data_IF_657517767798
#
_entry.id   IF_657517767798
#
_cell.length_a   1.000
_cell.length_b   1.000
_cell.length_c   1.000
_cell.angle_alpha   90.00
_cell.angle_beta   90.00
_cell.angle_gamma   90.00
#
_symmetry.space_group_name_H-M   'P 1'
#
loop_
_entity.id
_entity.type
_entity.pdbx_description
1 polymer ?
#
# COMPACT_ATOMS: atom_id res chain seq x y z
N UNK A 1 -40.40 -51.28 18.78
CA UNK A 1 -40.68 -49.51 18.92
C UNK A 1 -38.83 -49.28 17.86
N UNK A 2 -38.40 -49.47 17.13
CA UNK A 2 -37.61 -49.34 16.20
C UNK A 2 -37.56 -48.39 14.96
N UNK A 3 -38.97 -48.21 14.26
CA UNK A 3 -38.96 -47.88 13.15
C UNK A 3 -39.46 -45.69 13.09
N UNK A 4 -39.36 -45.29 13.86
CA UNK A 4 -39.40 -44.06 13.90
C UNK A 4 -38.11 -42.65 13.99
N UNK A 5 -37.10 -43.79 13.97
CA UNK A 5 -35.52 -42.44 14.81
C UNK A 5 -34.72 -42.73 13.40
N UNK A 6 -35.04 -43.66 12.12
CA UNK A 6 -34.26 -43.32 10.70
C UNK A 6 -35.14 -42.39 10.32
N UNK A 7 -35.32 -41.32 10.04
CA UNK A 7 -35.77 -40.04 9.07
C UNK A 7 -35.26 -39.03 9.34
N UNK A 8 -34.89 -38.92 10.84
CA UNK A 8 -34.91 -37.87 11.70
C UNK A 8 -32.96 -37.50 11.51
N UNK A 9 -32.14 -38.62 11.12
CA UNK A 9 -31.14 -39.24 11.21
C UNK A 9 -30.61 -38.77 10.07
N UNK A 10 -31.02 -39.00 9.25
CA UNK A 10 -30.66 -38.59 7.61
C UNK A 10 -31.27 -37.27 7.07
N UNK A 11 -32.13 -36.54 7.91
CA UNK A 11 -32.53 -35.21 7.96
C UNK A 11 -31.60 -34.43 8.42
N UNK A 12 -30.87 -34.88 9.69
CA UNK A 12 -29.85 -33.86 10.47
C UNK A 12 -28.48 -34.18 9.57
N UNK A 13 -28.10 -35.14 8.96
CA UNK A 13 -26.62 -35.47 8.28
C UNK A 13 -26.96 -34.19 6.98
N UNK A 14 -28.08 -34.33 6.26
CA UNK A 14 -28.48 -33.61 4.86
C UNK A 14 -28.09 -32.10 5.20
N UNK A 15 -28.70 -31.79 6.66
CA UNK A 15 -28.82 -30.18 6.79
C UNK A 15 -27.02 -30.21 7.31
N UNK A 16 -26.11 -31.09 8.02
CA UNK A 16 -24.94 -30.90 8.38
C UNK A 16 -24.05 -30.12 7.03
N UNK A 17 -24.19 -31.33 5.69
CA UNK A 17 -23.62 -31.24 4.32
C UNK A 17 -23.72 -30.27 3.95
N UNK A 18 -25.22 -29.33 3.94
CA UNK A 18 -25.57 -27.87 3.48
C UNK A 18 -24.81 -26.78 3.95
N UNK A 19 -24.82 -27.19 5.11
CA UNK A 19 -23.53 -25.95 5.88
C UNK A 19 -22.16 -25.82 5.54
N UNK A 20 -21.66 -26.67 5.24
CA UNK A 20 -20.30 -26.79 4.56
C UNK A 20 -19.71 -26.16 2.89
N UNK A 21 -20.62 -26.26 2.39
CA UNK A 21 -20.67 -25.50 1.00
C UNK A 21 -20.40 -23.66 0.83
N UNK A 22 -21.25 -23.46 2.26
CA UNK A 22 -21.24 -21.82 2.00
C UNK A 22 -20.66 -20.71 2.94
N UNK A 23 -18.90 -21.71 3.31
CA UNK A 23 -17.84 -21.11 3.56
C UNK A 23 -16.69 -21.28 3.26
N UNK A 24 -16.83 -22.00 1.99
CA UNK A 24 -15.58 -22.76 1.74
C UNK A 24 -15.47 -21.17 0.15
N UNK A 25 -16.55 -20.67 -0.34
CA UNK A 25 -16.78 -19.87 -1.50
C UNK A 25 -16.63 -18.79 -1.55
N UNK A 26 -16.14 -17.86 -0.19
CA UNK A 26 -16.18 -16.50 0.25
C UNK A 26 -14.28 -16.55 0.80
N UNK A 27 -13.47 -17.60 0.56
CA UNK A 27 -12.28 -17.62 0.70
C UNK A 27 -11.68 -17.56 -0.39
N UNK A 28 -12.13 -17.95 -1.71
CA UNK A 28 -10.96 -18.16 -2.93
C UNK A 28 -11.55 -16.95 -3.24
N UNK A 29 -12.49 -15.92 -3.62
CA UNK A 29 -12.35 -14.38 -3.99
C UNK A 29 -11.53 -13.46 -3.16
N UNK A 30 -11.08 -13.75 -2.59
CA UNK A 30 -10.44 -12.59 -1.77
C UNK A 30 -8.57 -12.20 -2.09
N UNK A 31 -8.11 -13.18 -2.28
CA UNK A 31 -6.96 -13.32 -2.65
C UNK A 31 -6.74 -12.62 -4.56
N UNK A 32 -7.13 -12.68 -5.05
CA UNK A 32 -6.86 -12.45 -6.63
C UNK A 32 -7.41 -10.67 -7.18
N UNK A 33 -8.74 -10.19 -6.84
CA UNK A 33 -9.52 -9.37 -6.62
C UNK A 33 -9.44 -8.27 -5.64
N UNK A 34 -7.62 -8.02 -4.75
CA UNK A 34 -7.72 -6.98 -4.65
C UNK A 34 -7.70 -5.43 -5.45
N UNK A 35 -6.70 -5.51 -6.27
CA UNK A 35 -7.10 -3.98 -6.97
C UNK A 35 -8.61 -4.01 -7.69
N UNK A 36 -9.16 -4.83 -7.83
CA UNK A 36 -10.09 -4.89 -8.72
C UNK A 36 -11.15 -4.41 -7.63
N UNK A 37 -11.07 -4.83 -6.72
CA UNK A 37 -11.90 -4.20 -5.50
C UNK A 37 -11.99 -2.91 -4.58
N UNK A 38 -10.69 -2.82 -4.94
CA UNK A 38 -10.77 -1.25 -4.72
C UNK A 38 -10.75 -0.08 -5.82
N UNK A 39 -9.99 -0.35 -7.06
CA UNK A 39 -10.34 0.38 -7.83
C UNK A 39 -11.83 0.71 -8.56
N UNK A 40 -13.10 -0.53 -8.05
CA UNK A 40 -14.47 -0.61 -8.39
C UNK A 40 -15.15 0.25 -7.29
N UNK A 41 -14.47 0.08 -5.87
CA UNK A 41 -14.65 1.01 -5.03
C UNK A 41 -14.49 2.88 -5.43
N UNK A 42 -13.26 2.88 -5.76
CA UNK A 42 -12.75 4.31 -6.11
C UNK A 42 -13.60 4.58 -7.20
N UNK A 43 -14.14 3.37 -8.19
CA UNK A 43 -14.98 3.97 -9.51
C UNK A 43 -16.49 4.28 -8.99
N UNK A 44 -16.76 3.91 -7.78
CA UNK A 44 -18.38 4.04 -7.59
C UNK A 44 -18.40 5.63 -6.62
N UNK A 45 -17.10 6.18 -6.18
CA UNK A 45 -16.92 7.00 -5.25
C UNK A 45 -16.21 8.01 -5.71
N UNK A 46 -16.06 7.96 -7.26
CA UNK A 46 -15.63 9.04 -8.45
C UNK A 46 -16.48 10.28 -8.41
N UNK A 47 -17.74 10.41 -8.06
CA UNK A 47 -18.45 11.49 -8.29
C UNK A 47 -19.29 11.82 -6.59
N UNK A 48 -18.52 11.37 -5.31
CA UNK A 48 -18.99 11.86 -4.12
C UNK A 48 -18.81 13.26 -4.21
N UNK A 49 -19.14 14.28 -2.99
CA UNK A 49 -18.35 15.44 -3.41
C UNK A 49 -17.31 15.16 -2.02
N UNK A 50 -16.60 16.48 -1.51
CA UNK A 50 -15.55 16.50 -0.81
C UNK A 50 -15.54 15.98 0.56
N UNK A 51 -16.83 16.43 1.24
CA UNK A 51 -17.33 16.39 2.58
C UNK A 51 -17.84 15.24 2.96
N UNK A 52 -18.40 14.24 2.09
CA UNK A 52 -18.68 12.85 1.98
C UNK A 52 -17.50 11.99 2.22
N UNK A 53 -16.56 11.90 1.14
CA UNK A 53 -15.42 11.72 1.63
C UNK A 53 -14.69 11.73 2.78
N UNK A 54 -14.33 12.68 3.24
CA UNK A 54 -13.74 12.83 4.42
C UNK A 54 -14.71 12.38 5.70
N UNK A 55 -15.59 12.61 5.55
CA UNK A 55 -16.56 11.90 6.79
C UNK A 55 -16.49 10.37 6.64
N UNK A 56 -16.28 9.70 5.00
CA UNK A 56 -15.41 8.31 5.08
C UNK A 56 -14.50 8.01 5.28
N UNK A 57 -13.42 8.94 5.50
CA UNK A 57 -12.26 9.13 5.80
C UNK A 57 -12.15 8.45 7.22
N UNK A 58 -13.16 9.46 7.93
CA UNK A 58 -13.22 9.49 9.33
C UNK A 58 -13.57 8.41 10.09
N UNK A 59 -14.30 7.86 9.26
CA UNK A 59 -15.33 6.31 10.00
C UNK A 59 -13.92 5.05 10.21
N UNK A 60 -13.51 5.04 11.42
CA UNK A 60 -12.90 3.71 11.22
C UNK A 60 -13.42 2.57 11.28
N UNK A 61 -15.17 2.33 11.63
CA UNK A 61 -15.81 1.33 10.95
C UNK A 61 -15.63 0.92 9.19
N UNK A 62 -15.37 1.78 9.01
CA UNK A 62 -15.32 1.34 7.10
C UNK A 62 -14.43 0.82 6.74
N UNK A 63 -14.89 -0.80 5.85
CA UNK A 63 -13.71 -1.82 5.26
C UNK A 63 -12.51 -1.28 4.76
N UNK A 64 -11.98 -1.80 5.33
CA UNK A 64 -9.89 -1.13 4.35
C UNK A 64 -10.40 -0.73 3.08
N UNK A 65 -10.93 -1.67 2.04
CA UNK A 65 -11.04 -1.37 0.65
C UNK A 65 -11.93 0.09 0.52
N UNK A 66 -12.74 0.11 1.07
CA UNK A 66 -13.89 1.06 1.17
C UNK A 66 -12.96 2.53 1.72
N UNK A 67 -12.70 2.21 2.67
CA UNK A 67 -11.44 3.47 3.37
C UNK A 67 -10.57 3.42 2.30
N UNK A 68 -9.73 2.77 1.57
CA UNK A 68 -8.62 3.36 1.05
C UNK A 68 -8.92 4.17 0.02
N UNK A 69 -10.06 3.57 -0.90
CA UNK A 69 -11.12 4.52 -1.79
C UNK A 69 -11.02 5.51 -2.10
N UNK A 70 -12.20 6.11 -0.84
CA UNK A 70 -12.32 7.04 0.03
C UNK A 70 -11.31 7.98 -0.07
N UNK A 71 -10.26 7.28 0.52
CA UNK A 71 -8.74 8.63 0.80
C UNK A 71 -8.71 8.41 -0.98
N UNK A 72 -8.46 7.65 -1.58
CA UNK A 72 -7.64 7.44 -3.25
C UNK A 72 -8.75 8.60 -3.85
N UNK A 73 -9.64 8.72 -3.86
CA UNK A 73 -10.75 9.34 -4.57
C UNK A 73 -10.51 11.24 -3.91
N UNK A 74 -10.43 11.12 -2.92
CA UNK A 74 -9.95 12.65 -2.65
C UNK A 74 -8.81 12.63 -2.95
N UNK A 75 -8.24 11.80 -2.83
CA UNK A 75 -6.31 12.79 -3.37
C UNK A 75 -6.63 12.83 -4.84
N UNK A 76 -7.00 12.47 -5.57
CA UNK A 76 -7.00 12.85 -6.86
C UNK A 76 -7.80 14.01 -7.57
N UNK A 77 -8.56 14.17 -7.01
CA UNK A 77 -9.80 14.98 -7.16
C UNK A 77 -9.34 16.71 -6.26
N UNK A 78 -8.67 16.12 -5.22
CA UNK A 78 -9.36 17.19 -3.97
C UNK A 78 -7.84 17.70 -3.04
N UNK A 79 -6.66 16.89 -3.74
CA UNK A 79 -5.55 17.16 -2.76
C UNK A 79 -4.90 18.25 -2.92
N UNK A 80 -4.82 18.53 -4.15
CA UNK A 80 -4.60 20.22 -4.73
C UNK A 80 -4.93 21.10 -4.99
N UNK A 81 -6.36 21.17 -4.51
CA UNK A 81 -7.05 22.19 -4.90
C UNK A 81 -7.82 22.73 -3.31
N UNK A 82 -7.34 22.08 -2.43
CA UNK A 82 -7.48 22.10 -0.54
C UNK A 82 -6.70 23.70 -0.25
N UNK A 83 -8.03 24.77 -0.06
CA UNK A 83 -7.72 25.78 0.02
C UNK A 83 -6.61 25.99 1.49
N UNK A 84 -6.04 26.91 1.91
CA UNK A 84 -5.15 27.25 3.16
C UNK A 84 -5.63 26.98 4.05
N UNK A 85 -7.04 28.01 4.43
CA UNK A 85 -7.48 27.58 5.62
C UNK A 85 -8.23 26.12 6.28
N UNK A 86 -8.83 25.47 4.99
CA UNK A 86 -8.61 24.09 4.92
C UNK A 86 -8.16 22.55 5.51
N UNK A 87 -6.32 23.44 4.85
CA UNK A 87 -5.34 22.54 4.98
C UNK A 87 -5.32 21.92 6.22
N UNK A 88 -4.98 22.81 7.36
CA UNK A 88 -5.09 22.14 8.87
C UNK A 88 -5.99 21.21 9.33
N UNK A 89 -7.27 21.10 8.77
CA UNK A 89 -8.11 19.90 9.10
C UNK A 89 -8.41 18.90 8.56
N UNK A 90 -8.49 18.73 6.95
CA UNK A 90 -8.26 17.64 6.58
C UNK A 90 -6.86 17.11 6.86
N UNK A 91 -5.95 17.72 7.10
CA UNK A 91 -4.18 17.16 7.31
C UNK A 91 -4.38 16.30 9.01
N UNK A 92 -5.29 17.32 9.94
CA UNK A 92 -6.14 16.11 11.44
C UNK A 92 -6.63 15.17 11.25
N UNK A 93 -7.45 14.98 10.00
CA UNK A 93 -8.48 13.68 9.62
C UNK A 93 -7.29 13.09 9.16
N UNK A 94 -6.41 12.95 8.18
CA UNK A 94 -5.45 12.31 7.19
C UNK A 94 -4.96 11.64 8.48
N UNK A 95 -3.77 12.68 9.32
CA UNK A 95 -3.50 12.09 10.08
C UNK A 95 -3.85 10.94 11.16
N UNK A 96 -4.82 11.38 11.87
CA UNK A 96 -5.90 10.55 12.64
C UNK A 96 -5.55 9.24 12.67
N UNK A 97 -6.44 9.40 11.24
CA UNK A 97 -7.02 7.71 10.34
C UNK A 97 -5.55 7.50 10.54
N UNK A 98 -4.62 7.85 9.27
CA UNK A 98 -3.35 6.77 9.66
C UNK A 98 -2.56 6.50 10.92
N UNK A 99 -3.12 6.70 11.96
CA UNK A 99 -2.29 6.45 13.36
C UNK A 99 -3.70 5.47 14.00
N UNK A 100 -5.15 5.26 13.41
CA UNK A 100 -6.21 4.45 13.85
C UNK A 100 -5.64 3.11 13.19
N UNK A 101 -5.31 2.97 11.99
CA UNK A 101 -6.19 2.26 11.05
C UNK A 101 -4.77 1.15 10.72
N UNK A 102 -5.61 -0.12 10.98
CA UNK A 102 -4.45 -1.07 10.58
C UNK A 102 -4.22 -1.50 9.50
N UNK A 103 -4.93 -1.07 8.17
CA UNK A 103 -5.26 -1.41 7.31
C UNK A 103 -3.77 -0.78 6.46
N UNK A 104 -2.93 -1.64 6.16
CA UNK A 104 -1.94 -1.16 5.14
C UNK A 104 -2.27 -0.12 3.86
N UNK A 105 -3.65 -0.54 3.26
CA UNK A 105 -3.61 -0.31 2.20
C UNK A 105 -4.19 1.67 2.35
N UNK A 106 -5.30 1.68 3.90
CA UNK A 106 -5.30 2.68 4.08
C UNK A 106 -4.28 3.75 4.15
N UNK A 107 -3.02 3.18 5.13
CA UNK A 107 -1.70 3.54 5.20
C UNK A 107 -1.31 4.36 4.14
N UNK A 108 -0.64 3.39 3.23
CA UNK A 108 -0.37 3.56 1.85
C UNK A 108 -0.85 4.94 1.32
N UNK A 109 -2.34 4.62 1.09
CA UNK A 109 -3.30 5.79 0.61
C UNK A 109 -3.08 7.13 1.35
N UNK A 110 -2.99 7.47 2.72
CA UNK A 110 -2.82 8.57 3.25
C UNK A 110 -1.55 9.11 3.22
N UNK A 111 -0.50 8.61 3.44
CA UNK A 111 1.10 8.96 3.38
C UNK A 111 1.15 9.18 1.85
N UNK A 112 0.76 8.98 0.69
CA UNK A 112 0.70 9.74 -0.42
C UNK A 112 0.01 10.98 -0.70
N UNK A 113 -1.06 10.64 0.09
CA UNK A 113 -2.47 12.43 0.03
C UNK A 113 -1.53 13.37 0.57
N UNK A 114 -0.85 13.05 2.12
CA UNK A 114 -0.34 14.08 2.50
C UNK A 114 0.77 14.93 2.57
N UNK A 115 1.95 13.69 1.21
CA UNK A 115 2.83 14.15 0.63
C UNK A 115 2.53 15.11 -0.45
N UNK A 116 1.37 15.10 -1.29
CA UNK A 116 0.72 16.01 -2.28
C UNK A 116 0.14 16.82 -2.06
N UNK A 117 -0.56 17.24 -0.32
CA UNK A 117 -0.75 17.98 0.41
C UNK A 117 0.34 19.19 0.55
N UNK A 118 1.14 18.44 1.00
CA UNK A 118 2.59 19.06 1.78
C UNK A 118 3.77 18.54 1.78
N UNK A 119 4.41 18.64 0.15
CA UNK A 119 5.78 17.26 -0.22
C UNK A 119 6.61 17.78 1.19
N UNK A 120 7.22 18.76 1.09
CA UNK A 120 8.46 19.83 2.32
C UNK A 120 8.10 19.06 3.83
N UNK A 121 6.84 19.49 4.11
CA UNK A 121 6.37 18.72 5.85
C UNK A 121 6.52 17.46 5.33
N UNK A 122 6.17 16.69 4.96
CA UNK A 122 5.55 14.91 4.91
C UNK A 122 6.90 14.19 4.61
N UNK A 123 7.58 14.63 3.16
CA UNK A 123 8.35 13.67 2.40
C UNK A 123 9.33 12.88 3.34
N UNK A 124 10.50 13.89 4.50
CA UNK A 124 10.88 13.19 4.95
C UNK A 124 10.60 11.86 5.79
N UNK A 125 9.29 11.95 6.15
CA UNK A 125 8.89 10.83 7.22
C UNK A 125 8.21 9.43 6.25
N UNK A 126 7.58 10.03 5.27
CA UNK A 126 6.43 8.94 4.53
C UNK A 126 7.37 8.12 3.30
N UNK A 127 8.41 9.13 2.87
CA UNK A 127 9.02 8.35 1.85
C UNK A 127 10.03 6.44 2.31
N UNK A 128 10.23 7.34 3.39
CA UNK A 128 11.01 5.97 4.61
C UNK A 128 10.09 4.77 4.71
N UNK A 129 8.36 5.37 5.15
CA UNK A 129 7.71 4.26 5.68
C UNK A 129 7.22 3.49 3.88
N UNK A 130 6.98 4.42 3.16
CA UNK A 130 6.44 3.60 1.56
C UNK A 130 7.49 2.78 1.13
N UNK A 131 8.78 3.08 1.71
CA UNK A 131 10.11 1.92 1.30
C UNK A 131 10.26 1.10 1.90
N UNK A 132 9.29 0.77 2.90
CA UNK A 132 9.10 -0.50 4.22
C UNK A 132 8.19 -1.29 3.37
N UNK A 133 6.60 -0.32 2.91
CA UNK A 133 5.50 -1.09 1.90
C UNK A 133 6.30 -1.88 0.74
N UNK A 134 6.99 -1.85 0.22
CA UNK A 134 7.76 -2.51 -0.54
C UNK A 134 8.14 -3.68 -0.61
N UNK A 135 8.11 -4.59 0.79
CA UNK A 135 8.49 -5.30 1.23
C UNK A 135 7.03 -6.30 1.78
N UNK A 136 5.95 -5.38 1.70
CA UNK A 136 4.88 -6.23 2.10
C UNK A 136 4.08 -7.13 1.33
N UNK A 137 3.68 -8.42 1.67
CA UNK A 137 3.26 -9.66 1.10
C UNK A 137 2.33 -9.68 0.33
N UNK A 138 1.19 -8.84 0.77
CA UNK A 138 0.20 -8.61 -0.15
C UNK A 138 0.59 -7.36 -1.67
N UNK A 139 0.83 -8.05 -2.71
CA UNK A 139 1.00 -7.68 -4.22
C UNK A 139 0.67 -6.40 -4.74
N UNK A 140 -0.81 -6.05 -3.91
CA UNK A 140 -1.54 -5.02 -3.96
C UNK A 140 -1.25 -3.34 -3.23
N UNK A 141 -1.17 -4.01 -2.05
CA UNK A 141 -0.20 -2.73 -1.11
C UNK A 141 1.08 -2.34 -1.43
N UNK A 142 2.11 -3.54 -2.26
CA UNK A 142 3.51 -3.21 -2.94
C UNK A 142 3.45 -2.18 -3.70
N UNK A 143 2.38 -2.77 -4.72
CA UNK A 143 2.40 -1.70 -6.30
C UNK A 143 1.58 -0.24 -5.74
N UNK A 144 0.53 -0.36 -4.44
CA UNK A 144 0.33 1.44 -4.23
C UNK A 144 1.32 2.13 -3.68
N UNK A 145 2.53 1.33 -2.57
CA UNK A 145 3.45 1.95 -1.79
C UNK A 145 4.36 2.47 -3.14
N UNK A 146 4.98 1.36 -4.48
CA UNK A 146 5.40 1.56 -5.23
C UNK A 146 5.26 2.98 -6.31
N UNK A 147 3.99 2.94 -6.31
CA UNK A 147 3.30 3.90 -7.50
C UNK A 147 3.23 5.17 -6.96
N UNK A 148 2.64 5.11 -5.09
CA UNK A 148 2.51 6.39 -4.09
C UNK A 148 3.89 6.67 -4.25
N UNK A 149 5.32 6.43 -4.28
CA UNK A 149 6.52 6.46 -4.13
C UNK A 149 7.08 7.51 -5.16
N UNK A 150 6.90 6.84 -6.45
CA UNK A 150 7.20 7.11 -7.63
C UNK A 150 6.73 8.33 -7.82
N UNK A 151 5.65 8.40 -7.62
CA UNK A 151 4.89 10.31 -7.37
C UNK A 151 5.59 11.14 -6.42
N UNK A 152 5.29 10.67 -5.39
CA UNK A 152 6.13 11.49 -4.34
C UNK A 152 6.92 11.43 -4.72
N UNK A 153 8.28 10.93 -5.56
CA UNK A 153 10.01 10.97 -5.45
C UNK A 153 10.25 12.05 -6.61
N UNK A 154 9.15 11.79 -7.65
CA UNK A 154 8.92 12.03 -9.24
C UNK A 154 10.30 11.15 -9.63
N UNK A 155 10.01 10.13 -9.64
CA UNK A 155 10.83 9.21 -10.68
C UNK A 155 11.44 9.35 -12.07
N UNK A 156 12.59 9.61 -12.74
CA UNK A 156 12.73 9.88 -13.61
C UNK A 156 13.55 11.40 -13.70
N UNK A 157 12.81 12.19 -12.62
CA UNK A 157 13.73 13.17 -12.62
C UNK A 157 14.98 13.55 -12.02
N UNK A 158 15.18 14.83 -12.41
CA UNK A 158 16.85 15.10 -11.83
C UNK A 158 16.43 15.37 -10.28
N UNK A 159 15.92 14.99 -9.41
CA UNK A 159 15.63 15.11 -7.71
C UNK A 159 17.24 15.07 -6.83
N UNK A 160 18.08 15.49 -6.52
CA UNK A 160 18.99 15.21 -5.73
C UNK A 160 18.85 14.41 -4.36
N UNK A 161 18.04 15.43 -4.02
CA UNK A 161 17.25 15.91 -2.57
C UNK A 161 16.67 14.43 -2.44
N UNK A 162 16.04 14.10 -3.30
CA UNK A 162 14.77 12.76 -3.00
C UNK A 162 15.59 11.83 -3.33
N UNK A 163 16.61 11.85 -4.28
CA UNK A 163 16.88 10.59 -4.69
C UNK A 163 18.39 9.85 -3.26
N UNK A 164 18.61 11.21 -2.89
CA UNK A 164 19.86 11.00 -1.25
C UNK A 164 18.59 10.37 -0.15
N UNK A 165 17.65 10.49 0.25
CA UNK A 165 16.58 10.13 0.97
C UNK A 165 16.57 8.33 0.36
N UNK A 166 16.19 8.21 -0.93
CA UNK A 166 15.94 7.20 -1.06
C UNK A 166 17.22 5.89 -1.50
N UNK A 167 17.80 6.64 -1.47
CA UNK A 167 19.02 5.74 -1.37
C UNK A 167 19.86 5.73 -0.21
N UNK A 168 19.86 6.30 0.82
CA UNK A 168 20.60 5.74 2.16
C UNK A 168 19.14 5.07 2.77
N UNK A 169 18.01 5.51 2.28
CA UNK A 169 17.15 4.31 3.54
C UNK A 169 17.23 2.92 2.61
N UNK A 170 17.17 2.85 1.80
CA UNK A 170 17.36 1.38 0.64
C UNK A 170 18.88 0.69 1.03
N UNK A 171 20.20 1.73 1.10
CA UNK A 171 21.17 1.26 0.94
C UNK A 171 21.24 0.44 2.82
N UNK A 172 20.14 0.94 3.94
CA UNK A 172 19.79 0.32 5.06
C UNK A 172 19.12 -0.75 5.12
N UNK A 173 18.26 -1.15 4.34
CA UNK A 173 17.72 -1.87 4.15
C UNK A 173 18.41 -3.26 3.75
N UNK A 174 19.02 -3.26 2.59
CA UNK A 174 19.62 -4.18 1.89
C UNK A 174 21.08 -4.32 2.35
N UNK A 175 21.13 -3.39 3.33
CA UNK A 175 22.69 -3.91 4.06
C UNK A 175 22.12 -5.06 4.83
N UNK A 176 21.22 -4.85 5.22
CA UNK A 176 20.42 -5.68 6.82
C UNK A 176 20.24 -7.14 5.75
N UNK A 177 19.55 -7.07 4.81
CA UNK A 177 19.02 -8.36 3.79
C UNK A 177 20.31 -9.07 2.86
N UNK A 178 21.69 -8.55 3.05
CA UNK A 178 22.63 -8.77 2.18
C UNK A 178 23.07 -10.13 1.88
N UNK A 179 22.72 -10.79 3.79
CA UNK A 179 23.14 -12.31 3.18
C UNK A 179 22.23 -13.49 2.35
N UNK A 180 21.28 -12.60 2.49
CA UNK A 180 19.83 -13.69 1.34
C UNK A 180 20.09 -12.82 0.07
N UNK A 181 20.70 -11.95 -0.34
CA UNK A 181 20.49 -11.45 -1.70
C UNK A 181 22.22 -12.16 -2.36
N UNK A 182 23.09 -12.30 -1.56
CA UNK A 182 24.16 -13.17 -2.09
C UNK A 182 23.69 -14.92 -2.38
N UNK A 183 22.69 -15.27 -2.20
CA UNK A 183 22.24 -16.55 -2.95
C UNK A 183 21.38 -15.84 -3.97
N UNK A 184 20.81 -15.29 -4.41
CA UNK A 184 19.64 -14.51 -5.68
C UNK A 184 19.92 -14.70 -6.72
N UNK A 185 19.76 -15.64 -7.58
CA UNK A 185 20.22 -15.53 -8.73
C UNK A 185 19.06 -14.51 -9.52
N UNK A 186 17.93 -14.79 -9.65
CA UNK A 186 17.10 -13.32 -10.04
C UNK A 186 16.03 -12.80 -9.28
N UNK A 187 16.27 -11.44 -9.20
CA UNK A 187 15.73 -10.35 -8.37
C UNK A 187 13.80 -10.83 -8.39
N UNK A 188 13.26 -11.45 -7.52
CA UNK A 188 11.54 -11.21 -7.19
C UNK A 188 11.21 -9.63 -7.51
N UNK A 189 10.06 -9.62 -8.23
CA UNK A 189 9.43 -8.65 -8.15
C UNK A 189 9.49 -7.09 -7.09
N UNK A 190 8.78 -7.53 -6.19
CA UNK A 190 9.62 -6.79 -4.55
C UNK A 190 11.20 -6.16 -4.90
N UNK A 191 12.02 -6.88 -4.81
CA UNK A 191 13.58 -6.77 -4.97
C UNK A 191 13.83 -5.93 -6.44
N UNK A 192 12.98 -5.96 -7.48
CA UNK A 192 12.70 -5.31 -8.93
C UNK A 192 13.19 -4.25 -8.21
N UNK A 193 12.03 -3.34 -8.19
CA UNK A 193 11.18 -2.38 -7.61
C UNK A 193 12.59 -1.46 -7.15
N UNK A 194 12.97 -2.35 -5.39
CA UNK A 194 13.98 -1.27 -4.91
C UNK A 194 15.50 -1.19 -5.61
N UNK A 195 15.77 -1.76 -6.84
CA UNK A 195 16.63 -1.66 -7.58
C UNK A 195 16.82 -0.90 -8.32
N UNK A 196 15.59 -0.63 -9.09
CA UNK A 196 15.31 0.55 -9.80
C UNK A 196 15.18 1.88 -9.35
N UNK A 197 14.68 1.98 -8.23
CA UNK A 197 14.77 2.99 -7.20
C UNK A 197 16.12 3.29 -7.03
N UNK A 198 16.86 2.17 -6.44
CA UNK A 198 18.35 2.61 -6.58
C UNK A 198 19.44 2.85 -7.62
N UNK A 199 19.12 2.11 -8.40
CA UNK A 199 19.64 2.63 -9.95
C UNK A 199 19.16 4.17 -10.23
N UNK A 200 18.14 4.48 -9.98
CA UNK A 200 17.44 6.04 -10.53
C UNK A 200 18.61 6.68 -9.88
N UNK A 201 18.55 6.95 -8.25
CA UNK A 201 18.93 7.17 -7.10
C UNK A 201 20.64 7.83 -7.41
N UNK A 202 21.20 6.50 -7.79
CA UNK A 202 22.66 6.60 -8.45
C UNK A 202 22.84 7.27 -9.41
N UNK A 203 22.18 7.31 -10.76
CA UNK A 203 22.42 8.27 -11.41
C UNK A 203 22.23 9.53 -11.20
N UNK A 204 20.82 9.73 -10.13
CA UNK A 204 20.91 11.25 -9.94
C UNK A 204 21.89 11.79 -9.34
N UNK A 205 22.35 10.84 -8.33
CA UNK A 205 23.11 11.22 -6.86
C UNK A 205 25.12 11.03 -7.84
N UNK A 206 25.07 10.15 -8.55
CA UNK A 206 26.62 9.43 -9.25
C UNK A 206 26.76 8.46 -8.93
N UNK A 207 28.32 7.74 -9.60
CA UNK A 207 28.65 6.58 -9.63
C UNK A 207 29.25 5.80 -8.88
N UNK A 208 29.94 7.75 -7.59
CA UNK A 208 30.30 7.41 -6.20
C UNK A 208 29.58 6.80 -5.45
N UNK A 209 28.49 6.85 -5.29
CA UNK A 209 27.64 5.85 -4.32
C UNK A 209 27.40 4.57 -4.14
N UNK A 210 28.03 3.95 -5.61
CA UNK A 210 28.35 2.91 -5.56
C UNK A 210 28.96 1.94 -4.43
N UNK A 211 30.30 2.78 -4.10
CA UNK A 211 31.32 2.46 -3.14
C UNK A 211 30.16 2.38 -1.71
N UNK A 212 29.48 2.96 -1.69
CA UNK A 212 28.68 2.59 -0.18
C UNK A 212 27.74 1.28 -0.04
N UNK A 213 27.96 0.32 -1.41
CA UNK A 213 26.43 -0.26 -1.51
C UNK A 213 27.54 -1.76 -1.13
N UNK A 214 26.39 -2.72 -0.56
CA UNK A 214 27.24 -3.82 -0.43
C UNK A 214 27.66 -4.53 -1.85
N UNK A 215 28.86 -5.57 -1.62
CA UNK A 215 29.16 -5.89 -2.97
C UNK A 215 27.85 -7.27 -3.72
N UNK A 216 27.13 -7.65 -2.81
CA UNK A 216 26.06 -8.71 -3.30
C UNK A 216 24.62 -7.78 -4.42
N UNK A 217 24.82 -5.80 -2.85
CA UNK A 217 23.90 -5.34 -3.84
C UNK A 217 24.26 -4.63 -5.23
N UNK A 218 25.56 -4.60 -5.45
CA UNK A 218 26.14 -3.86 -6.82
C UNK A 218 25.99 -5.62 -8.01
N UNK A 219 26.35 -6.51 -7.43
CA UNK A 219 26.09 -7.36 -8.67
C UNK A 219 24.55 -7.81 -9.14
N UNK A 220 23.46 -6.88 -8.40
CA UNK A 220 22.11 -6.73 -8.66
C UNK A 220 21.45 -5.86 -9.32
N UNK A 221 22.49 -4.83 -9.98
CA UNK A 221 22.08 -3.84 -10.23
C UNK A 221 22.99 -3.87 -11.53
#
# INVERSE_FOLDING_TARGET
MIRTFFPVFLFLCLCAVHIHEGFAADSQYTIFDDNMLLDGYAQKYSTEPKEILLEMIKDDALSAYKGAAAVRVFKERFSREILSPEKGAVEKILIRRLNHTDSTFVQVEIMHTLCLMDRYKYFNSMVPALIQKLDHYNETVNELAYASLNNTIELGHNRPREASLVFNTLRKNLFLSRKRLSSTKEPGPQLKRKLDLLRWSIKVLGSQELKRLPREVINLL
#
